data_IF_906848343473
#
_entry.id   IF_906848343473
#
_cell.length_a   1.000
_cell.length_b   1.000
_cell.length_c   1.000
_cell.angle_alpha   90.00
_cell.angle_beta   90.00
_cell.angle_gamma   90.00
#
_symmetry.space_group_name_H-M   'P 1'
#
loop_
_entity.id
_entity.type
_entity.pdbx_description
1 polymer ?
#
# COMPACT_ATOMS: atom_id res chain seq x y z
N UNK A 1 44.04 7.76 64.52
CA UNK A 1 43.15 8.25 63.91
C UNK A 1 43.55 8.34 62.63
N UNK A 2 42.41 8.09 61.83
CA UNK A 2 42.69 8.71 60.22
C UNK A 2 42.98 7.93 59.53
N UNK A 3 42.37 6.75 59.21
CA UNK A 3 42.28 5.93 57.82
C UNK A 3 41.69 6.94 56.73
N UNK A 4 42.27 7.39 55.65
CA UNK A 4 41.51 7.73 54.10
C UNK A 4 42.51 7.14 52.92
N UNK A 5 42.61 6.10 52.95
CA UNK A 5 43.06 5.50 51.96
C UNK A 5 41.90 5.95 50.30
N UNK A 6 42.28 6.76 49.74
CA UNK A 6 41.35 7.14 48.32
C UNK A 6 41.48 6.23 47.21
N UNK A 7 40.34 5.74 47.14
CA UNK A 7 40.02 4.67 46.11
C UNK A 7 40.28 4.99 44.39
N UNK A 8 41.37 4.22 44.36
CA UNK A 8 41.12 4.30 42.34
C UNK A 8 40.11 3.81 41.68
N UNK A 9 39.85 4.65 41.28
CA UNK A 9 38.54 4.91 40.10
C UNK A 9 38.83 4.01 38.91
N UNK A 10 38.28 2.96 39.50
CA UNK A 10 38.60 1.55 38.57
C UNK A 10 37.29 1.54 36.99
N UNK A 11 37.28 1.97 36.06
CA UNK A 11 36.93 2.18 34.82
C UNK A 11 36.77 0.78 34.00
N UNK A 12 35.63 0.58 34.30
CA UNK A 12 34.83 -0.68 34.04
C UNK A 12 34.44 -0.50 32.93
N UNK A 13 35.13 -0.36 31.46
CA UNK A 13 34.52 -0.57 29.99
C UNK A 13 34.30 -1.69 30.18
N UNK A 14 33.81 -2.65 30.34
CA UNK A 14 33.20 -3.94 30.08
C UNK A 14 32.50 -3.87 29.21
N UNK A 15 33.49 -3.87 27.86
CA UNK A 15 33.24 -3.78 26.55
C UNK A 15 32.30 -5.77 26.18
N UNK A 16 31.35 -5.19 26.36
CA UNK A 16 30.14 -6.27 26.15
C UNK A 16 30.59 -6.95 23.91
N UNK A 17 31.79 -7.30 23.45
CA UNK A 17 32.02 -8.14 22.43
C UNK A 17 31.79 -9.23 22.65
N UNK A 18 31.15 -9.59 21.88
CA UNK A 18 30.63 -11.09 22.24
C UNK A 18 29.53 -11.99 22.39
N UNK A 19 28.47 -11.83 21.29
CA UNK A 19 27.16 -12.55 21.53
C UNK A 19 26.57 -12.42 20.00
N UNK A 20 27.52 -11.82 19.22
CA UNK A 20 26.27 -11.68 17.54
C UNK A 20 27.31 -12.27 16.51
N UNK A 21 28.17 -13.21 15.99
CA UNK A 21 28.06 -14.34 14.86
C UNK A 21 27.45 -14.92 14.47
N UNK A 22 26.04 -15.62 15.11
CA UNK A 22 25.52 -16.21 14.38
C UNK A 22 24.29 -15.00 13.43
N UNK A 23 24.00 -13.87 13.43
CA UNK A 23 23.37 -12.85 12.87
C UNK A 23 24.00 -12.54 11.25
N UNK A 24 25.02 -12.94 11.24
CA UNK A 24 25.90 -12.50 10.38
C UNK A 24 24.99 -12.84 8.44
N UNK A 25 24.46 -13.77 8.88
CA UNK A 25 24.02 -14.46 7.25
C UNK A 25 22.35 -14.50 7.54
N UNK A 26 21.80 -13.46 8.12
CA UNK A 26 20.49 -13.60 8.02
C UNK A 26 19.92 -12.62 6.71
N UNK A 27 19.40 -13.19 5.97
CA UNK A 27 18.48 -12.47 4.84
C UNK A 27 17.80 -11.36 5.68
N UNK A 28 18.32 -10.01 4.69
CA UNK A 28 17.32 -8.95 5.90
C UNK A 28 15.97 -8.67 5.20
N UNK A 29 15.12 -8.84 6.25
CA UNK A 29 13.52 -9.31 6.42
C UNK A 29 12.85 -7.95 6.19
N UNK A 30 13.78 -6.58 6.71
CA UNK A 30 12.94 -5.06 7.15
C UNK A 30 13.67 -4.46 6.22
N UNK A 31 12.82 -3.05 5.89
CA UNK A 31 13.97 -2.02 5.56
C UNK A 31 15.00 -1.76 6.02
N UNK A 32 14.60 -1.16 7.15
CA UNK A 32 15.75 -0.89 7.99
C UNK A 32 17.32 -1.52 8.32
N UNK A 33 17.27 -3.18 8.44
CA UNK A 33 18.07 -4.20 7.99
C UNK A 33 18.60 -4.02 6.62
N UNK A 34 18.05 -4.03 5.25
CA UNK A 34 18.10 -4.16 3.94
C UNK A 34 19.34 -1.82 4.02
N UNK A 35 19.58 -1.15 4.56
CA UNK A 35 20.13 -0.29 4.54
C UNK A 35 20.74 -0.02 5.72
N UNK A 36 20.52 -1.29 6.62
CA UNK A 36 22.00 -1.28 7.87
C UNK A 36 23.11 -2.20 6.94
N UNK A 37 22.50 -3.33 6.23
CA UNK A 37 24.17 -4.01 5.38
C UNK A 37 23.89 -3.54 4.54
N UNK A 38 23.69 -2.82 3.30
CA UNK A 38 24.11 -1.63 2.43
C UNK A 38 25.17 -1.09 2.74
N UNK A 39 25.12 -0.33 4.10
CA UNK A 39 26.19 0.62 5.06
C UNK A 39 27.10 -0.17 5.39
N UNK A 40 27.00 -1.44 5.95
CA UNK A 40 28.15 -2.30 6.41
C UNK A 40 28.94 -2.59 5.34
N UNK A 41 28.34 -3.14 4.31
CA UNK A 41 29.44 -3.52 3.02
C UNK A 41 29.79 -2.30 2.51
N UNK A 42 29.20 -1.06 2.42
CA UNK A 42 30.33 0.26 1.96
C UNK A 42 31.16 0.47 2.94
N UNK A 43 31.09 0.51 4.33
CA UNK A 43 32.12 1.03 5.17
C UNK A 43 33.39 -0.18 5.20
N UNK A 44 32.66 -1.27 4.81
CA UNK A 44 33.87 -2.60 4.89
C UNK A 44 34.30 -2.36 3.52
N UNK A 45 34.13 -2.14 2.51
CA UNK A 45 34.80 -1.91 1.49
C UNK A 45 35.89 -0.72 1.52
N UNK A 46 35.46 0.41 1.74
CA UNK A 46 36.12 1.38 2.16
C UNK A 46 37.19 1.43 3.36
N UNK A 47 37.42 0.27 4.01
CA UNK A 47 38.11 0.37 5.25
C UNK A 47 39.13 -0.52 4.60
N UNK A 48 39.04 -1.79 4.31
CA UNK A 48 39.64 -2.65 3.85
C UNK A 48 40.15 -3.15 2.43
N UNK A 49 41.00 -3.54 1.92
CA UNK A 49 41.58 -3.45 0.76
C UNK A 49 41.08 -5.35 0.38
N UNK A 50 40.06 -5.71 -0.23
CA UNK A 50 39.60 -6.77 -0.13
C UNK A 50 39.90 -7.76 -1.23
N UNK A 51 40.07 -9.08 -1.70
CA UNK A 51 40.82 -9.86 -2.64
C UNK A 51 39.49 -9.28 -3.81
N UNK A 52 39.57 -9.51 -4.63
CA UNK A 52 39.01 -9.43 -6.10
C UNK A 52 37.60 -10.56 -6.16
N UNK A 53 37.89 -11.73 -5.50
CA UNK A 53 36.64 -12.38 -5.27
C UNK A 53 35.57 -12.14 -4.41
N UNK A 54 35.90 -11.47 -3.00
CA UNK A 54 34.66 -11.12 -2.29
C UNK A 54 34.01 -9.60 -3.11
N UNK A 55 34.74 -8.81 -3.49
CA UNK A 55 34.75 -7.20 -4.14
C UNK A 55 33.58 -7.88 -4.95
N UNK A 56 33.45 -9.10 -6.25
CA UNK A 56 32.39 -9.61 -6.77
C UNK A 56 31.34 -9.97 -5.93
N UNK A 57 31.35 -10.80 -5.01
CA UNK A 57 30.46 -11.49 -4.17
C UNK A 57 29.77 -10.08 -3.35
N UNK A 58 30.59 -9.19 -2.98
CA UNK A 58 29.61 -8.14 -2.26
C UNK A 58 28.79 -7.28 -3.30
N UNK A 59 29.41 -6.67 -4.57
CA UNK A 59 28.50 -6.11 -5.79
C UNK A 59 27.11 -7.16 -6.17
N UNK A 60 27.39 -8.50 -6.28
CA UNK A 60 26.39 -9.59 -6.60
C UNK A 60 25.11 -8.90 -5.59
N UNK A 61 25.77 -9.05 -4.02
CA UNK A 61 25.14 -8.81 -2.85
C UNK A 61 24.18 -7.06 -2.75
N UNK A 62 25.33 -6.22 -2.96
CA UNK A 62 24.29 -5.11 -3.02
C UNK A 62 23.30 -5.04 -4.22
N UNK A 63 23.37 -5.37 -5.49
CA UNK A 63 22.89 -5.94 -6.54
C UNK A 63 21.44 -6.06 -5.92
N UNK A 64 21.71 -7.29 -5.17
CA UNK A 64 20.29 -8.09 -4.89
C UNK A 64 19.42 -7.30 -3.62
N UNK A 65 20.25 -6.31 -2.84
CA UNK A 65 19.86 -5.91 -1.64
C UNK A 65 19.09 -4.37 -2.15
N UNK A 66 19.58 -3.99 -3.29
CA UNK A 66 19.36 -2.65 -3.86
C UNK A 66 17.58 -2.94 -4.22
N UNK A 67 17.51 -4.07 -5.12
CA UNK A 67 16.55 -4.57 -5.45
C UNK A 67 15.03 -4.87 -3.99
N UNK A 68 15.52 -5.30 -3.24
CA UNK A 68 15.07 -4.98 -1.76
C UNK A 68 14.61 -4.58 -1.20
N UNK A 69 15.34 -2.99 -1.26
CA UNK A 69 15.30 -2.02 -0.53
C UNK A 69 13.74 -1.75 -1.42
N UNK A 70 14.26 -1.17 -2.90
CA UNK A 70 13.46 -0.78 -3.66
C UNK A 70 11.29 -1.07 -3.44
N UNK A 71 11.41 -2.63 -3.43
CA UNK A 71 10.38 -3.30 -2.83
C UNK A 71 10.07 -3.32 -1.42
N UNK A 72 10.29 -2.77 -0.27
CA UNK A 72 10.06 -2.28 0.81
C UNK A 72 10.08 -1.49 0.31
N UNK A 73 10.26 -0.20 0.17
CA UNK A 73 9.85 1.25 -0.05
C UNK A 73 8.83 1.03 -0.55
N UNK A 74 8.61 0.23 -1.64
CA UNK A 74 7.30 0.60 -2.39
C UNK A 74 5.62 -0.27 -1.40
N UNK A 75 6.12 -1.02 -1.04
CA UNK A 75 5.00 -1.70 0.54
C UNK A 75 5.12 -0.86 1.56
N UNK A 76 6.04 0.04 1.76
CA UNK A 76 5.82 0.87 2.83
C UNK A 76 5.12 2.36 2.34
N UNK A 77 5.04 2.92 1.11
CA UNK A 77 4.56 3.74 0.46
C UNK A 77 3.10 3.50 0.09
N UNK A 78 2.90 2.11 0.29
CA UNK A 78 1.38 1.71 -0.42
C UNK A 78 0.88 1.30 0.91
N UNK A 79 1.47 1.86 2.19
CA UNK A 79 0.15 1.11 3.27
C UNK A 79 0.18 2.97 4.13
N UNK A 80 1.56 3.48 3.65
CA UNK A 80 1.13 5.14 4.19
C UNK A 80 0.02 5.26 3.60
N UNK A 81 0.00 5.39 2.13
CA UNK A 81 -1.27 5.92 1.66
C UNK A 81 -2.36 5.01 1.63
N UNK A 82 -2.50 3.88 1.84
CA UNK A 82 -3.69 3.00 2.20
C UNK A 82 -4.37 3.35 3.75
N UNK A 83 -3.42 4.24 4.45
CA UNK A 83 -3.89 4.55 5.77
C UNK A 83 -4.30 5.99 5.71
N UNK A 84 -3.45 6.71 5.19
CA UNK A 84 -4.11 8.03 4.59
C UNK A 84 -5.16 8.16 4.24
N UNK A 85 -5.19 7.64 2.98
CA UNK A 85 -6.76 7.68 2.06
C UNK A 85 -7.79 6.85 2.63
N UNK A 86 -7.62 5.99 3.43
CA UNK A 86 -8.46 4.63 4.03
C UNK A 86 -10.42 5.15 4.09
N UNK A 87 -9.97 6.56 5.23
CA UNK A 87 -11.29 7.25 5.32
C UNK A 87 -11.98 8.19 4.07
N UNK A 88 -10.69 8.71 3.32
CA UNK A 88 -11.55 9.63 1.99
C UNK A 88 -12.18 8.54 1.16
N UNK A 89 -11.49 7.61 0.68
CA UNK A 89 -12.35 6.17 0.32
C UNK A 89 -13.40 5.73 0.39
N UNK A 90 -13.28 5.54 1.93
CA UNK A 90 -14.32 5.21 2.54
C UNK A 90 -16.10 6.22 2.36
N UNK A 91 -15.74 7.41 2.87
CA UNK A 91 -16.67 8.70 2.53
C UNK A 91 -17.07 8.60 1.01
N UNK A 92 -16.04 8.51 -0.28
CA UNK A 92 -16.22 8.32 -1.43
C UNK A 92 -17.23 7.29 -2.14
N UNK A 93 -16.74 6.42 -1.32
CA UNK A 93 -17.90 5.40 -1.70
C UNK A 93 -18.93 4.99 -0.64
N UNK A 94 -18.89 5.28 0.50
CA UNK A 94 -20.09 5.41 1.19
C UNK A 94 -21.03 6.52 -0.26
N UNK A 95 -20.79 7.71 -0.38
CA UNK A 95 -21.76 8.83 -1.49
C UNK A 95 -21.84 7.63 -2.16
N UNK A 96 -21.58 7.28 -3.16
CA UNK A 96 -21.54 6.57 -4.50
C UNK A 96 -22.54 5.55 -3.56
N UNK A 97 -22.53 4.67 -2.93
CA UNK A 97 -23.43 3.45 -2.55
C UNK A 97 -24.90 4.02 -2.16
N UNK A 98 -24.67 5.18 -2.01
CA UNK A 98 -26.03 5.78 -1.57
C UNK A 98 -27.00 6.89 -2.67
N UNK A 99 -25.75 7.13 -3.66
CA UNK A 99 -26.68 7.96 -4.72
C UNK A 99 -26.73 6.43 -6.01
N UNK A 100 -26.01 5.55 -5.86
CA UNK A 100 -26.59 3.88 -6.55
C UNK A 100 -27.73 3.47 -6.09
N UNK A 101 -28.09 3.43 -4.76
CA UNK A 101 -29.50 3.24 -4.16
C UNK A 101 -30.36 3.79 -4.09
N UNK A 102 -30.68 5.40 -4.41
CA UNK A 102 -31.42 6.30 -5.02
C UNK A 102 -31.76 5.74 -6.59
N UNK A 103 -30.64 5.87 -7.03
CA UNK A 103 -31.32 6.19 -8.58
C UNK A 103 -31.68 4.69 -8.97
N UNK A 104 -31.25 3.29 -8.11
CA UNK A 104 -32.06 2.13 -8.61
C UNK A 104 -33.19 1.91 -7.60
N UNK A 105 -33.38 2.53 -6.63
CA UNK A 105 -35.48 2.74 -6.88
C UNK A 105 -35.89 3.91 -7.43
N UNK A 106 -35.14 4.97 -8.15
CA UNK A 106 -35.89 5.71 -9.15
C UNK A 106 -35.97 4.73 -10.14
N UNK A 107 -35.04 4.00 -10.79
CA UNK A 107 -35.52 3.30 -12.14
C UNK A 107 -36.54 2.08 -11.64
N UNK A 108 -36.61 1.71 -10.51
CA UNK A 108 -37.51 0.74 -10.26
C UNK A 108 -39.19 1.33 -10.42
N UNK A 109 -39.25 2.81 -10.75
CA UNK A 109 -40.69 3.54 -10.70
C UNK A 109 -40.50 3.52 -11.98
N UNK A 110 -39.29 4.19 -12.57
CA UNK A 110 -39.18 4.76 -14.16
C UNK A 110 -38.26 4.29 -14.60
N UNK A 111 -38.72 2.47 -15.33
CA UNK A 111 -37.07 1.93 -15.73
C UNK A 111 -36.70 2.40 -17.29
N UNK A 112 -37.39 3.35 -17.57
CA UNK A 112 -37.13 3.72 -18.95
C UNK A 112 -36.72 5.33 -18.97
N UNK A 113 -36.13 5.75 -17.65
CA UNK A 113 -35.47 7.04 -17.77
C UNK A 113 -34.03 6.83 -18.42
N UNK A 114 -33.35 7.12 -19.68
CA UNK A 114 -32.29 7.13 -20.03
C UNK A 114 -31.03 7.79 -19.13
N UNK A 115 -31.69 9.29 -18.40
CA UNK A 115 -30.72 9.59 -17.83
C UNK A 115 -30.16 9.03 -16.34
N UNK A 116 -31.25 8.81 -15.68
CA UNK A 116 -31.12 7.66 -14.58
C UNK A 116 -30.02 6.70 -15.11
N UNK A 117 -30.45 6.04 -15.79
CA UNK A 117 -29.66 4.59 -16.31
C UNK A 117 -28.13 5.38 -16.98
N UNK A 118 -28.17 6.45 -17.45
CA UNK A 118 -26.72 7.08 -17.67
C UNK A 118 -26.03 7.38 -16.59
N UNK A 119 -26.61 7.98 -15.31
CA UNK A 119 -26.43 8.22 -14.21
C UNK A 119 -25.25 7.00 -13.47
N UNK A 120 -26.46 6.11 -13.82
CA UNK A 120 -25.71 4.72 -13.10
C UNK A 120 -24.81 4.53 -13.38
N UNK A 121 -24.37 3.99 -14.65
CA UNK A 121 -23.33 3.93 -15.44
C UNK A 121 -22.47 4.46 -14.93
N UNK A 122 -22.41 5.50 -14.45
CA UNK A 122 -21.53 6.84 -14.53
C UNK A 122 -20.69 6.75 -12.81
N UNK A 123 -21.47 6.20 -11.80
CA UNK A 123 -21.86 6.14 -10.74
C UNK A 123 -21.02 4.49 -10.45
N UNK A 124 -21.52 3.77 -11.30
CA UNK A 124 -20.50 2.20 -11.08
C UNK A 124 -19.01 2.42 -11.73
N UNK A 125 -18.22 3.72 -12.73
CA UNK A 125 -17.13 3.60 -12.87
C UNK A 125 -16.68 4.31 -11.80
N UNK A 126 -17.26 5.21 -11.21
CA UNK A 126 -16.77 5.79 -9.90
C UNK A 126 -16.72 4.93 -8.88
N UNK A 127 -17.12 4.06 -8.37
CA UNK A 127 -17.05 2.63 -7.67
C UNK A 127 -15.74 1.99 -8.32
N UNK A 128 -16.01 1.31 -9.11
CA UNK A 128 -14.21 0.81 -9.73
C UNK A 128 -13.33 1.82 -9.81
N UNK A 129 -13.24 2.95 -9.88
CA UNK A 129 -12.26 3.75 -9.77
C UNK A 129 -11.95 3.67 -8.03
N UNK A 130 -12.29 3.70 -7.53
CA UNK A 130 -12.57 3.57 -6.21
C UNK A 130 -11.86 2.07 -5.67
N UNK A 131 -12.17 0.99 -5.95
CA UNK A 131 -12.07 0.10 -6.18
C UNK A 131 -10.65 -0.93 -6.44
N UNK A 132 -10.15 -0.13 -7.81
CA UNK A 132 -9.38 -0.82 -8.42
C UNK A 132 -8.18 0.02 -8.39
N UNK A 133 -8.29 1.53 -7.65
CA UNK A 133 -7.75 2.41 -7.65
C UNK A 133 -5.92 1.91 -7.01
N UNK A 134 -4.64 2.14 -7.86
CA UNK A 134 -3.43 1.24 -6.87
C UNK A 134 -3.21 2.29 -5.77
N UNK A 135 -3.06 1.26 -5.03
CA UNK A 135 -2.11 1.80 -3.64
C UNK A 135 -0.71 2.91 -2.98
N UNK A 136 0.00 2.45 -4.23
CA UNK A 136 1.33 3.57 -4.37
C UNK A 136 1.16 5.08 -5.14
N UNK A 137 -0.35 5.31 -5.23
CA UNK A 137 -0.18 6.39 -5.85
C UNK A 137 -1.30 7.02 -5.23
N UNK A 138 -1.20 8.36 -5.12
CA UNK A 138 -1.97 9.84 -3.95
C UNK A 138 -3.33 9.56 -4.99
N UNK A 139 -4.03 9.09 -3.84
CA UNK A 139 -5.65 9.25 -4.41
C UNK A 139 -5.85 10.46 -4.59
N UNK A 140 -7.10 10.82 -5.65
CA UNK A 140 -7.78 11.93 -6.05
C UNK A 140 -8.85 11.89 -5.50
N UNK A 141 -9.65 12.70 -4.86
CA UNK A 141 -11.23 12.58 -3.96
C UNK A 141 -11.77 12.67 -5.36
N UNK A 142 -13.40 11.64 -5.44
CA UNK A 142 -14.16 12.26 -6.54
C UNK A 142 -15.29 13.15 -5.59
N UNK A 143 -15.18 13.25 -4.39
CA UNK A 143 -16.16 14.27 -3.37
C UNK A 143 -15.90 15.30 -3.00
N UNK A 144 -14.36 16.18 -3.35
CA UNK A 144 -13.85 16.72 -2.66
C UNK A 144 -14.61 18.13 -1.55
N UNK A 145 -14.32 18.05 -0.48
CA UNK A 145 -15.18 19.34 0.68
C UNK A 145 -15.72 20.28 -0.24
N UNK A 146 -14.68 20.92 -0.81
CA UNK A 146 -14.74 22.26 -1.46
C UNK A 146 -15.90 22.60 -1.81
N UNK A 147 -15.95 21.45 -2.81
CA UNK A 147 -17.45 21.45 -3.97
C UNK A 147 -18.50 21.19 -3.22
N UNK A 148 -18.37 20.29 -1.89
CA UNK A 148 -19.88 20.37 -1.21
C UNK A 148 -20.47 21.98 -0.59
N UNK A 149 -19.23 23.02 -0.32
CA UNK A 149 -19.67 24.03 0.26
C UNK A 149 -20.41 24.78 -0.88
N UNK A 150 -20.21 24.70 -1.99
CA UNK A 150 -20.58 25.54 -2.65
C UNK A 150 -21.95 25.24 -3.80
N UNK A 151 -22.24 24.08 -3.02
CA UNK A 151 -24.16 23.51 -3.89
C UNK A 151 -25.09 24.22 -2.99
N UNK A 152 -25.77 24.98 -3.30
CA UNK A 152 -27.35 25.59 -2.49
C UNK A 152 -28.16 25.67 -3.75
N UNK A 153 -29.17 25.17 -3.35
CA UNK A 153 -30.91 25.41 -4.60
C UNK A 153 -30.23 24.89 -5.55
N UNK A 154 -30.17 23.65 -5.74
CA UNK A 154 -30.64 22.77 -6.97
C UNK A 154 -31.43 21.11 -6.69
N UNK A 155 -31.73 20.94 -7.74
CA UNK A 155 -32.29 19.73 -7.57
C UNK A 155 -30.74 17.99 -7.14
N UNK A 156 -31.89 16.99 -6.42
CA UNK A 156 -31.43 16.06 -5.88
C UNK A 156 -30.13 15.65 -7.11
N UNK A 157 -30.65 14.78 -8.66
CA UNK A 157 -29.56 15.01 -9.40
C UNK A 157 -28.40 15.91 -9.60
N UNK A 158 -28.65 17.30 -9.99
CA UNK A 158 -27.84 18.28 -10.03
C UNK A 158 -26.73 18.30 -9.12
N UNK A 159 -26.85 18.58 -8.15
CA UNK A 159 -26.42 18.61 -6.60
C UNK A 159 -25.21 17.13 -6.72
N UNK A 160 -25.74 15.92 -6.64
CA UNK A 160 -24.87 14.96 -7.21
C UNK A 160 -23.79 15.50 -8.09
N UNK A 161 -23.95 15.83 -9.24
CA UNK A 161 -22.89 16.27 -10.45
C UNK A 161 -22.45 17.06 -10.09
N UNK A 162 -22.71 18.39 -9.63
CA UNK A 162 -21.85 19.38 -8.98
C UNK A 162 -20.82 19.12 -8.00
N UNK A 163 -21.39 18.46 -7.05
CA UNK A 163 -19.97 17.64 -6.18
C UNK A 163 -19.50 16.78 -6.63
N UNK A 164 -19.03 15.97 -7.57
CA UNK A 164 -18.35 15.17 -8.34
C UNK A 164 -17.30 16.28 -9.31
N UNK A 165 -15.85 15.89 -8.47
CA UNK A 165 -14.49 16.67 -9.01
C UNK A 165 -13.97 16.05 -10.75
N UNK A 166 -15.26 16.21 -11.65
CA UNK A 166 -15.18 15.23 -13.00
C UNK A 166 -13.73 16.08 -13.64
N UNK A 167 -13.58 17.12 -13.56
CA UNK A 167 -12.61 18.31 -13.79
C UNK A 167 -11.44 18.16 -13.77
N UNK A 168 -11.02 17.32 -12.98
CA UNK A 168 -9.61 17.35 -12.44
C UNK A 168 -8.80 15.97 -13.65
N UNK A 169 -7.95 16.91 -14.47
CA UNK A 169 -7.64 16.08 -15.30
C UNK A 169 -6.94 14.58 -15.35
N UNK A 170 -6.12 14.47 -14.35
CA UNK A 170 -5.56 13.21 -14.02
C UNK A 170 -6.79 12.28 -13.77
N UNK A 171 -7.88 12.75 -12.66
CA UNK A 171 -8.89 11.89 -12.47
C UNK A 171 -9.27 11.64 -13.70
N UNK A 172 -9.76 12.53 -14.83
CA UNK A 172 -10.30 11.99 -15.53
C UNK A 172 -9.52 10.55 -16.71
N UNK A 173 -8.08 10.75 -17.07
CA UNK A 173 -7.38 10.37 -17.45
C UNK A 173 -7.14 8.72 -17.16
N UNK A 174 -7.30 8.82 -15.50
CA UNK A 174 -7.51 7.64 -14.66
C UNK A 174 -8.96 6.27 -14.93
N UNK A 175 -9.76 7.58 -14.47
CA UNK A 175 -11.06 6.97 -14.54
C UNK A 175 -11.19 6.13 -16.31
N UNK A 176 -10.73 6.74 -17.53
CA UNK A 176 -11.25 6.15 -18.73
C UNK A 176 -10.11 5.43 -18.89
N UNK A 177 -9.03 5.78 -18.63
CA UNK A 177 -8.12 4.25 -18.28
C UNK A 177 -8.77 2.96 -17.51
N UNK A 178 -9.39 2.97 -16.68
CA UNK A 178 -9.92 2.33 -15.85
C UNK A 178 -11.62 1.47 -16.72
N UNK A 179 -12.12 2.34 -17.41
CA UNK A 179 -13.58 2.02 -18.39
C UNK A 179 -12.90 1.42 -19.24
N UNK A 180 -11.79 1.96 -20.12
CA UNK A 180 -11.09 0.90 -21.34
C UNK A 180 -10.71 -0.45 -20.71
N UNK A 181 -9.72 -0.74 -19.45
CA UNK A 181 -9.47 -1.85 -18.75
C UNK A 181 -10.41 -2.20 -18.79
N UNK A 182 -11.92 -2.33 -18.33
CA UNK A 182 -13.12 -3.13 -17.78
C UNK A 182 -13.76 -3.71 -19.46
N UNK A 183 -13.68 -2.86 -20.59
CA UNK A 183 -14.17 -3.00 -22.01
C UNK A 183 -13.27 -3.83 -22.23
N UNK A 184 -11.94 -3.94 -22.06
CA UNK A 184 -11.11 -4.99 -22.38
C UNK A 184 -10.68 -6.23 -22.21
N UNK A 185 -11.18 -6.35 -20.60
CA UNK A 185 -11.02 -7.21 -20.17
C UNK A 185 -12.41 -8.33 -19.67
N UNK A 186 -13.38 -7.51 -20.53
CA UNK A 186 -14.77 -7.87 -19.89
C UNK A 186 -14.79 -8.22 -18.22
N UNK A 187 -14.78 -7.10 -17.65
CA UNK A 187 -14.96 -7.21 -16.11
C UNK A 187 -16.72 -6.67 -15.74
N UNK A 188 -17.05 -6.93 -15.28
CA UNK A 188 -18.16 -6.58 -14.76
C UNK A 188 -18.72 -5.39 -14.06
N UNK A 189 -18.87 -4.30 -14.56
CA UNK A 189 -19.28 -2.88 -14.84
C UNK A 189 -19.74 -2.41 -13.57
N UNK A 190 -20.15 -3.31 -12.53
CA UNK A 190 -20.68 -3.50 -11.39
C UNK A 190 -19.94 -4.22 -10.45
N UNK A 191 -18.78 -3.83 -9.35
CA UNK A 191 -17.75 -5.02 -8.50
C UNK A 191 -18.93 -5.20 -7.56
N UNK A 192 -19.58 -4.74 -6.81
CA UNK A 192 -20.38 -5.20 -5.83
C UNK A 192 -20.55 -6.53 -5.22
N UNK A 193 -20.92 -7.60 -6.56
CA UNK A 193 -21.30 -9.15 -6.20
C UNK A 193 -20.19 -9.70 -6.11
N UNK A 194 -19.07 -9.34 -6.64
CA UNK A 194 -17.95 -9.74 -6.67
C UNK A 194 -17.16 -10.23 -5.29
N UNK A 195 -16.32 -11.36 -4.92
CA UNK A 195 -15.54 -12.05 -3.62
C UNK A 195 -14.52 -11.05 -3.50
N UNK A 196 -14.14 -11.11 -2.69
CA UNK A 196 -12.73 -9.91 -2.03
C UNK A 196 -11.60 -10.54 -2.95
N UNK A 197 -10.89 -12.01 -3.01
CA UNK A 197 -10.18 -12.29 -3.84
C UNK A 197 -10.30 -11.99 -5.50
N UNK A 198 -11.64 -12.15 -5.53
CA UNK A 198 -12.14 -11.78 -7.24
C UNK A 198 -11.43 -10.51 -7.65
N UNK A 199 -11.73 -9.69 -6.59
CA UNK A 199 -11.71 -8.12 -6.38
C UNK A 199 -10.20 -7.79 -6.47
N UNK A 200 -9.43 -8.57 -5.57
CA UNK A 200 -7.87 -8.38 -5.81
C UNK A 200 -7.46 -9.21 -7.33
N UNK A 201 -7.79 -10.41 -7.83
CA UNK A 201 -7.38 -10.74 -8.84
C UNK A 201 -7.99 -9.99 -10.26
N UNK A 202 -8.90 -9.31 -10.17
CA UNK A 202 -9.26 -8.14 -11.35
C UNK A 202 -8.68 -6.94 -11.39
N UNK A 203 -7.97 -6.35 -9.84
CA UNK A 203 -7.11 -5.26 -9.46
C UNK A 203 -5.56 -5.45 -10.11
N UNK A 204 -4.96 -6.59 -9.95
CA UNK A 204 -3.55 -7.01 -10.47
C UNK A 204 -4.07 -7.34 -12.01
N UNK A 205 -4.85 -7.49 -12.50
CA UNK A 205 -5.22 -7.52 -14.15
C UNK A 205 -5.09 -6.37 -14.31
N UNK A 206 -5.80 -5.08 -14.11
CA UNK A 206 -5.97 -3.60 -14.58
C UNK A 206 -4.89 -3.28 -14.08
N UNK A 207 -4.37 -3.51 -13.03
CA UNK A 207 -3.13 -2.74 -13.06
C UNK A 207 -1.61 -3.14 -13.82
N UNK A 208 -2.21 -4.29 -14.40
CA UNK A 208 -1.05 -4.81 -15.17
C UNK A 208 -1.27 -4.21 -16.61
N UNK A 209 -2.63 -3.87 -17.05
CA UNK A 209 -2.95 -3.81 -18.57
C UNK A 209 -3.00 -1.84 -18.83
N UNK A 210 -3.04 -1.09 -17.51
CA UNK A 210 -3.10 -0.04 -17.37
C UNK A 210 -1.79 0.92 -17.16
N UNK A 211 -0.78 0.07 -17.08
CA UNK A 211 0.47 0.74 -16.98
C UNK A 211 0.93 1.21 -15.06
N UNK A 212 -0.33 0.34 -14.45
CA UNK A 212 -0.06 1.13 -13.23
C UNK A 212 1.06 0.32 -12.20
N UNK A 213 1.61 -0.87 -12.66
CA UNK A 213 2.54 -1.64 -12.39
C UNK A 213 4.15 -1.03 -12.70
N UNK A 214 4.66 -0.72 -11.71
CA UNK A 214 6.01 -0.32 -11.28
C UNK A 214 6.54 -1.48 -12.26
N UNK A 215 7.25 -0.76 -13.21
CA UNK A 215 8.28 -1.52 -14.06
C UNK A 215 9.37 -2.32 -13.05
N UNK A 216 9.02 -3.78 -12.13
CA UNK A 216 10.10 -4.36 -11.69
C UNK A 216 10.45 -5.54 -12.08
N UNK A 217 9.87 -5.90 -12.98
CA UNK A 217 9.73 -7.30 -13.30
C UNK A 217 9.66 -7.91 -14.93
N UNK A 218 10.67 -7.40 -15.27
CA UNK A 218 11.01 -7.54 -16.59
C UNK A 218 12.20 -8.34 -16.91
N UNK A 219 13.35 -7.91 -16.28
CA UNK A 219 14.72 -7.78 -16.33
C UNK A 219 15.78 -8.78 -15.14
N UNK A 220 14.91 -9.33 -14.28
CA UNK A 220 16.17 -9.91 -13.28
C UNK A 220 15.33 -11.48 -12.27
N UNK A 221 14.40 -11.55 -13.08
CA UNK A 221 13.59 -12.91 -12.65
C UNK A 221 14.00 -14.09 -11.87
N UNK A 222 15.35 -14.50 -11.60
CA UNK A 222 15.48 -15.68 -11.18
C UNK A 222 16.17 -15.46 -9.92
N UNK A 223 16.28 -14.66 -9.28
CA UNK A 223 17.19 -14.58 -7.72
C UNK A 223 16.21 -14.14 -6.91
N UNK A 224 14.80 -13.51 -7.37
CA UNK A 224 13.42 -13.17 -6.47
C UNK A 224 12.67 -14.19 -5.86
N UNK A 225 12.59 -15.24 -6.62
CA UNK A 225 11.51 -16.29 -6.57
C UNK A 225 11.93 -17.14 -4.80
N UNK A 226 13.02 -17.14 -5.03
CA UNK A 226 13.59 -17.80 -4.15
C UNK A 226 13.94 -16.92 -2.66
N UNK A 227 13.84 -15.68 -2.52
CA UNK A 227 13.56 -15.09 -1.35
C UNK A 227 11.98 -14.86 -0.89
N UNK A 228 10.99 -15.06 -1.66
CA UNK A 228 9.84 -14.99 -0.78
C UNK A 228 9.40 -16.18 -0.23
N UNK A 229 9.51 -17.16 -1.24
CA UNK A 229 9.20 -18.48 -0.24
C UNK A 229 9.91 -19.21 0.61
N UNK A 230 11.14 -18.38 1.32
CA UNK A 230 11.82 -18.53 2.58
C UNK A 230 11.18 -17.12 3.51
N UNK A 231 10.54 -16.41 2.94
CA UNK A 231 9.86 -15.49 4.10
C UNK A 231 8.51 -16.40 4.69
N UNK A 232 7.84 -16.82 3.76
CA UNK A 232 6.64 -17.72 3.55
C UNK A 232 6.71 -18.75 4.71
N UNK A 233 7.80 -19.79 4.43
CA UNK A 233 7.80 -20.87 5.34
C UNK A 233 8.21 -20.78 6.83
N UNK A 234 9.03 -19.32 7.20
CA UNK A 234 9.49 -19.22 8.75
C UNK A 234 8.69 -18.79 9.66
N UNK A 235 7.25 -18.54 8.89
CA UNK A 235 6.07 -18.06 9.76
C UNK A 235 5.48 -18.85 10.87
N UNK A 236 5.95 -20.17 10.70
CA UNK A 236 4.88 -21.21 11.27
C UNK A 236 5.90 -21.56 12.49
N UNK A 237 6.90 -20.61 13.07
CA UNK A 237 7.31 -20.75 13.94
C UNK A 237 7.26 -19.63 15.40
N UNK A 238 6.20 -20.97 15.90
CA UNK A 238 5.50 -20.25 17.76
C UNK A 238 5.96 -18.71 17.58
N UNK A 239 4.49 -18.21 17.49
CA UNK A 239 4.79 -16.96 18.04
C UNK A 239 3.74 -17.14 19.21
N UNK A 240 4.33 -16.99 20.16
CA UNK A 240 3.62 -16.82 21.74
C UNK A 240 2.35 -15.84 21.23
N UNK A 241 1.50 -16.19 21.74
CA UNK A 241 -0.31 -16.21 21.50
C UNK A 241 -0.11 -14.44 22.43
N UNK A 242 0.27 -14.40 23.74
CA UNK A 242 0.52 -13.30 24.46
C UNK A 242 1.63 -11.56 24.11
N UNK A 243 2.35 -12.02 23.07
CA UNK A 243 2.91 -10.83 22.66
C UNK A 243 2.67 -10.12 21.38
N UNK A 244 1.16 -9.59 21.75
CA UNK A 244 1.03 -8.67 20.21
C UNK A 244 0.86 -7.55 20.95
N UNK A 245 1.86 -6.59 20.94
CA UNK A 245 1.50 -5.05 20.80
C UNK A 245 0.64 -4.27 20.77
N UNK A 246 -0.27 -5.07 19.72
CA UNK A 246 -1.34 -4.51 19.00
C UNK A 246 -2.57 -5.23 18.82
N UNK A 247 -2.56 -5.53 20.30
CA UNK A 247 -4.13 -6.08 20.85
C UNK A 247 -4.96 -4.95 20.79
N UNK A 248 -5.56 -4.04 20.20
CA UNK A 248 -6.75 -3.42 20.48
C UNK A 248 -7.79 -3.71 20.94
N UNK A 249 -7.90 -4.41 22.36
CA UNK A 249 -8.78 -4.46 23.34
C UNK A 249 -10.15 -3.69 22.71
N UNK A 250 -10.86 -4.61 22.40
CA UNK A 250 -12.67 -3.76 22.12
C UNK A 250 -12.94 -3.15 23.71
N UNK A 251 -12.95 -1.62 23.30
CA UNK A 251 -13.67 -1.08 24.73
C UNK A 251 -14.20 0.01 23.81
N UNK A 252 -15.36 -0.42 23.85
CA UNK A 252 -16.61 1.19 24.23
C UNK A 252 -16.45 2.60 23.66
N UNK A 253 -16.70 2.70 22.25
CA UNK A 253 -17.46 3.84 21.60
C UNK A 253 -18.77 3.12 20.62
N UNK A 254 -19.80 3.49 20.43
CA UNK A 254 -20.61 3.93 20.50
C UNK A 254 -21.91 2.74 20.84
N UNK A 255 -22.39 3.64 21.83
CA UNK A 255 -23.94 3.48 22.26
C UNK A 255 -24.19 5.20 22.16
N UNK A 256 -25.45 5.19 21.88
CA UNK A 256 -26.11 6.62 21.51
C UNK A 256 -25.91 7.22 19.75
#
# INVERSE_FOLDING_TARGET
>A
MGKDSTPLDTLKTKTRIGKNKKQANKVPRTLPQVKKRLRDIERLRAKITLSAQKNEEFEREVKGLLVLQKKFELVNKEKKNAKQYHAIKFFDKSRIMGYLRIIENFLSSEPESQEALQLQKELLVDLNYLTYFPNQFKYISLYPKELREKTYKVSFLEKQLQERNIEHKNLFEIREKIRLAIEQLNIPIDPRPLSTEDKQKLKQKIHSSTGFSDNITKDESPVINNYVDNIASTSNDRVDPNNNPNSIENDEFFEI
#
